data_IF_007055552389
#
_entry.id   IF_007055552389
#
_cell.length_a   1.000
_cell.length_b   1.000
_cell.length_c   1.000
_cell.angle_alpha   90.00
_cell.angle_beta   90.00
_cell.angle_gamma   90.00
#
_symmetry.space_group_name_H-M   'P 1'
#
loop_
_entity.id
_entity.type
_entity.pdbx_description
1 polymer ?
#
# COMPACT_ATOMS: atom_id res chain seq x y z
N UNK A 1 -5.54 21.36 8.74
CA UNK A 1 -5.43 20.55 7.43
C UNK A 1 -4.96 18.95 7.84
N UNK A 2 -5.92 18.03 7.28
CA UNK A 2 -5.81 17.05 7.10
C UNK A 2 -4.13 16.20 6.81
N UNK A 3 -3.96 15.83 7.67
CA UNK A 3 -2.68 15.00 6.96
C UNK A 3 -2.78 13.70 5.63
N UNK A 4 -1.73 13.69 4.91
CA UNK A 4 -2.43 12.85 4.24
C UNK A 4 -1.33 11.90 4.41
N UNK A 5 -1.82 10.33 4.17
CA UNK A 5 -1.27 9.36 4.25
C UNK A 5 -0.33 9.06 3.08
N UNK A 6 0.90 8.17 3.68
CA UNK A 6 2.44 7.87 2.71
C UNK A 6 2.23 6.88 3.05
N UNK A 7 2.33 5.75 2.02
CA UNK A 7 2.36 4.09 1.53
C UNK A 7 2.96 4.44 1.01
N UNK A 8 4.80 3.58 1.30
CA UNK A 8 5.71 2.81 0.85
C UNK A 8 5.13 1.48 0.84
N UNK A 9 5.23 1.39 -0.87
CA UNK A 9 5.02 0.47 -1.37
C UNK A 9 6.49 -0.72 -2.06
N UNK A 10 6.29 -1.82 -2.03
CA UNK A 10 7.18 -2.61 -2.44
C UNK A 10 6.69 -3.26 -3.60
N UNK A 11 7.35 -3.33 -4.51
CA UNK A 11 6.66 -3.80 -6.28
C UNK A 11 7.34 -4.73 -6.44
N UNK A 12 6.60 -6.13 -7.21
CA UNK A 12 7.03 -7.43 -6.94
C UNK A 12 7.23 -7.98 -8.78
N UNK A 13 7.96 -7.35 -9.16
CA UNK A 13 8.03 -7.70 -10.84
C UNK A 13 8.36 -9.27 -10.75
N UNK A 14 7.19 -9.88 -11.43
CA UNK A 14 7.14 -11.39 -11.69
C UNK A 14 8.17 -11.79 -12.35
N UNK A 15 9.90 -12.54 -12.23
CA UNK A 15 10.85 -12.86 -13.11
C UNK A 15 11.96 -11.96 -12.63
N UNK A 16 13.28 -12.59 -11.27
CA UNK A 16 14.38 -12.82 -11.19
C UNK A 16 15.28 -10.85 -10.89
N UNK A 17 15.42 -10.90 -9.72
CA UNK A 17 17.34 -10.51 -9.48
C UNK A 17 16.99 -8.72 -9.09
N UNK A 18 16.61 -8.74 -7.93
CA UNK A 18 18.27 -7.88 -6.85
C UNK A 18 17.68 -7.52 -5.80
N UNK A 19 18.63 -7.88 -4.35
CA UNK A 19 18.39 -7.71 -3.21
C UNK A 19 18.77 -6.11 -2.80
N UNK A 20 18.55 -5.47 -4.11
CA UNK A 20 18.85 -3.81 -3.65
C UNK A 20 18.06 -2.51 -3.64
N UNK A 21 17.67 -1.88 -3.16
CA UNK A 21 16.60 -1.19 -2.66
C UNK A 21 15.95 -0.72 -3.48
N UNK A 22 16.26 -1.10 -4.50
CA UNK A 22 15.12 -0.46 -5.80
C UNK A 22 13.75 -0.63 -5.91
N UNK A 23 12.72 -1.43 -4.98
CA UNK A 23 11.43 -1.53 -5.34
C UNK A 23 10.61 -1.00 -4.39
N UNK A 24 11.13 -0.09 -3.30
CA UNK A 24 9.94 0.56 -2.38
C UNK A 24 9.98 2.07 -3.26
N UNK A 25 8.45 2.06 -3.42
CA UNK A 25 7.90 3.40 -4.16
C UNK A 25 6.76 4.10 -3.09
N UNK A 26 7.19 5.06 -2.65
CA UNK A 26 6.19 6.01 -2.08
C UNK A 26 5.46 6.28 -2.61
N UNK A 27 3.82 5.85 -2.05
CA UNK A 27 2.37 6.44 -2.79
C UNK A 27 1.95 7.38 -1.58
N UNK A 28 2.07 8.89 -2.23
CA UNK A 28 0.92 9.92 -1.60
C UNK A 28 -0.35 10.30 -1.98
N UNK A 29 -1.73 10.31 -1.66
CA UNK A 29 -2.65 10.10 -1.72
C UNK A 29 -3.49 10.84 -1.19
N UNK A 30 -4.63 11.39 -1.48
CA UNK A 30 -5.95 12.54 -0.77
C UNK A 30 -7.25 11.54 -0.68
N UNK A 31 -7.67 11.24 0.19
CA UNK A 31 -8.91 10.70 0.33
C UNK A 31 -10.47 11.23 -0.85
N UNK A 32 -11.18 10.50 -1.04
CA UNK A 32 -12.18 11.04 -2.03
C UNK A 32 -13.31 11.75 -0.90
N UNK A 33 -14.16 12.38 -1.36
CA UNK A 33 -15.27 13.25 -0.54
C UNK A 33 -15.69 12.69 0.32
N UNK A 34 -15.73 11.42 0.02
CA UNK A 34 -16.35 10.70 1.73
C UNK A 34 -15.40 9.64 2.30
N UNK A 35 -13.68 10.11 2.51
CA UNK A 35 -12.72 10.05 3.14
C UNK A 35 -12.54 8.31 3.00
N UNK A 36 -12.74 8.30 1.41
CA UNK A 36 -12.33 6.72 1.17
C UNK A 36 -11.09 6.92 0.05
N UNK A 37 -10.21 5.66 0.33
CA UNK A 37 -8.71 5.97 -0.79
C UNK A 37 -8.73 4.80 -1.89
N UNK A 38 -9.80 4.02 -1.73
CA UNK A 38 -10.14 3.23 -3.40
C UNK A 38 -9.61 1.83 -3.23
N UNK A 39 -8.78 1.77 -1.87
CA UNK A 39 -7.85 -0.15 -1.96
C UNK A 39 -8.84 -0.63 -0.43
N UNK A 40 -8.50 -2.19 -1.16
CA UNK A 40 -9.04 -3.13 -0.04
C UNK A 40 -6.85 -3.97 0.41
N UNK A 41 -6.96 -3.96 1.22
CA UNK A 41 -5.51 -4.99 2.03
C UNK A 41 -5.67 -6.54 2.58
N UNK A 42 -4.74 -7.15 2.45
CA UNK A 42 -5.25 -8.32 3.04
C UNK A 42 -3.72 -8.89 3.81
N UNK A 43 -3.87 -9.80 4.73
CA UNK A 43 -2.82 -10.07 5.70
C UNK A 43 -2.80 -9.56 6.80
N UNK A 44 -1.50 -9.32 7.64
CA UNK A 44 -2.34 -8.84 9.13
C UNK A 44 -0.94 -10.02 9.40
N UNK A 45 -0.20 -9.47 11.15
CA UNK A 45 0.92 -10.33 11.48
C UNK A 45 -0.11 -11.92 12.52
N UNK A 46 -1.51 -11.39 12.54
CA UNK A 46 -2.45 -12.52 13.33
C UNK A 46 -2.37 -13.65 12.50
N UNK A 47 -2.07 -12.88 10.96
CA UNK A 47 -2.49 -13.67 9.61
C UNK A 47 -1.34 -14.49 9.14
N UNK A 48 -0.03 -14.17 10.09
CA UNK A 48 1.38 -14.62 9.52
C UNK A 48 1.47 -14.74 7.98
N UNK A 49 1.15 -13.19 7.72
CA UNK A 49 0.85 -13.01 6.46
C UNK A 49 1.23 -11.00 6.40
N UNK A 50 2.06 -11.37 5.27
CA UNK A 50 2.45 -9.80 4.75
C UNK A 50 1.31 -8.90 4.76
N UNK A 51 1.28 -7.38 4.93
CA UNK A 51 0.21 -7.12 4.29
C UNK A 51 0.31 -6.48 2.84
N UNK A 52 -0.83 -7.66 2.00
CA UNK A 52 -0.72 -6.91 0.59
C UNK A 52 -2.23 -6.08 -0.08
N UNK A 53 -1.89 -5.25 -1.10
CA UNK A 53 -2.97 -4.55 -1.49
C UNK A 53 -3.58 -5.50 -2.55
N UNK A 54 -5.12 -5.93 -2.06
CA UNK A 54 -5.79 -6.89 -2.33
C UNK A 54 -6.70 -6.46 -3.92
N UNK A 55 -6.92 -5.38 -3.94
CA UNK A 55 -7.59 -4.73 -4.75
C UNK A 55 -7.37 -3.12 -5.16
N UNK A 56 -7.74 -2.75 -5.94
CA UNK A 56 -7.50 -1.49 -6.41
C UNK A 56 -8.97 -0.94 -7.24
N UNK A 57 -9.76 -0.16 -6.89
CA UNK A 57 -11.15 -0.01 -7.26
C UNK A 57 -10.50 1.20 -8.04
N UNK A 58 -11.08 0.84 -9.68
CA UNK A 58 -11.25 1.91 -10.97
C UNK A 58 -12.06 3.14 -10.30
N UNK A 59 -11.26 4.56 -11.03
CA UNK A 59 -12.00 5.85 -10.53
C UNK A 59 -11.31 6.57 -9.31
N UNK A 60 -10.76 5.37 -8.27
CA UNK A 60 -10.47 6.10 -7.07
C UNK A 60 -9.21 6.77 -6.97
N UNK A 61 -8.82 7.49 -5.77
CA UNK A 61 -7.89 8.35 -5.66
C UNK A 61 -6.64 7.14 -5.75
N UNK A 62 -6.65 5.97 -5.02
CA UNK A 62 -5.52 5.24 -5.01
C UNK A 62 -5.30 4.26 -6.86
N UNK A 63 -6.46 4.27 -7.66
CA UNK A 63 -6.26 4.22 -9.27
C UNK A 63 -5.20 5.18 -9.88
N UNK A 64 -5.84 6.91 -9.42
CA UNK A 64 -5.99 7.92 -10.23
C UNK A 64 -4.07 8.56 -9.76
N UNK A 65 -3.62 7.94 -8.31
CA UNK A 65 -2.68 8.42 -7.83
C UNK A 65 -1.34 7.82 -8.98
N UNK A 66 -0.58 8.91 -9.13
CA UNK A 66 1.34 8.83 -9.72
C UNK A 66 2.45 9.13 -8.50
N UNK A 67 3.26 7.96 -8.15
CA UNK A 67 2.89 6.72 -8.82
C UNK A 67 1.78 5.79 -8.54
N UNK A 68 0.96 4.94 -9.15
CA UNK A 68 0.12 4.35 -9.35
C UNK A 68 -0.10 2.74 -8.06
N UNK A 69 -1.04 3.00 -7.20
CA UNK A 69 -0.76 2.11 -6.49
C UNK A 69 -1.64 0.48 -7.19
N UNK A 70 -0.43 -0.46 -7.34
CA UNK A 70 -1.13 -1.37 -7.64
C UNK A 70 -1.56 -3.14 -7.00
N UNK A 71 -1.81 -3.55 -7.71
CA UNK A 71 -2.49 -5.05 -6.48
C UNK A 71 -1.43 -6.00 -6.52
N UNK A 72 -1.55 -6.37 -5.55
CA UNK A 72 -0.32 -7.20 -5.46
C UNK A 72 1.14 -6.66 -4.49
N UNK A 73 1.14 -5.25 -4.47
CA UNK A 73 2.07 -4.43 -3.79
C UNK A 73 1.85 -4.86 -2.42
N UNK A 74 3.48 -4.58 -1.27
CA UNK A 74 3.74 -5.28 -0.42
C UNK A 74 3.15 -3.89 0.31
N UNK A 75 2.33 -3.56 1.23
CA UNK A 75 2.44 -2.32 2.13
C UNK A 75 3.48 -2.58 3.63
N UNK A 76 4.57 -1.81 3.73
CA UNK A 76 5.34 -2.17 4.61
C UNK A 76 5.50 -0.82 5.44
N UNK A 77 5.21 0.16 5.47
CA UNK A 77 5.03 1.54 6.00
C UNK A 77 3.57 2.03 5.74
N UNK A 78 2.67 2.83 6.75
CA UNK A 78 1.42 3.88 6.58
C UNK A 78 1.94 5.01 7.53
N UNK A 79 2.17 6.02 6.48
CA UNK A 79 2.43 7.24 7.44
C UNK A 79 3.24 7.36 8.44
N UNK A 80 4.81 6.81 7.86
CA UNK A 80 6.39 6.32 8.34
C UNK A 80 6.35 5.53 9.08
N UNK A 81 4.79 4.47 9.73
CA UNK A 81 4.81 3.67 10.97
C UNK A 81 5.26 2.50 10.14
N UNK A 82 6.17 1.51 10.31
CA UNK A 82 6.47 0.06 10.14
C UNK A 82 4.78 -0.60 10.33
N UNK A 83 4.56 -1.56 9.54
CA UNK A 83 3.36 -1.70 9.65
C UNK A 83 3.46 -3.57 9.81
N UNK A 84 4.82 -4.50 9.92
CA UNK A 84 4.92 -5.54 9.88
C UNK A 84 4.71 -6.04 10.75
N UNK A 85 4.22 -5.78 12.28
CA UNK A 85 3.63 -6.37 12.90
C UNK A 85 2.09 -6.19 13.80
N UNK A 86 1.44 -5.54 13.13
CA UNK A 86 0.28 -4.75 13.27
C UNK A 86 -0.63 -5.88 12.62
N UNK A 87 -1.83 -6.27 13.25
CA UNK A 87 -2.61 -7.26 13.81
C UNK A 87 -3.60 -6.70 11.76
N UNK A 88 -4.39 -7.10 11.44
CA UNK A 88 -5.66 -6.87 10.48
C UNK A 88 -6.39 -5.57 10.22
N UNK A 89 -6.45 -5.94 11.87
CA UNK A 89 -7.14 -4.46 12.04
C UNK A 89 -6.77 -3.09 12.61
N UNK A 90 -5.60 -3.23 12.99
CA UNK A 90 -4.77 -2.34 13.55
C UNK A 90 -4.64 -1.37 12.09
#
# INVERSE_FOLDING_TARGET
>A
GVPHPQIPVHHIPNGNSHPDGHGLVTIRMKPDEKGRFGFNVKGGADQGMPIIVSRVAPNTPADLVIPRLNEGDQVLFINGRDVSQHTHEQ
#
